data_IF_642013746654
#
_entry.id   IF_642013746654
#
_cell.length_a   1.000
_cell.length_b   1.000
_cell.length_c   1.000
_cell.angle_alpha   90.00
_cell.angle_beta   90.00
_cell.angle_gamma   90.00
#
_symmetry.space_group_name_H-M   'P 1'
#
loop_
_entity.id
_entity.type
_entity.pdbx_description
1 polymer ?
#
# COMPACT_ATOMS: atom_id res chain seq x y z
N UNK A 1 4.37 -21.18 16.89
CA UNK A 1 5.56 -20.27 17.44
C UNK A 1 5.95 -20.69 18.66
N UNK A 2 5.19 -20.82 19.79
CA UNK A 2 6.06 -21.45 20.96
C UNK A 2 6.27 -22.89 20.74
N UNK A 3 5.01 -23.90 20.31
CA UNK A 3 6.04 -25.48 20.26
C UNK A 3 7.45 -25.46 19.40
N UNK A 4 7.62 -24.67 18.52
CA UNK A 4 9.01 -24.05 18.04
C UNK A 4 10.21 -23.79 18.72
N UNK A 5 9.70 -22.61 19.25
CA UNK A 5 11.03 -22.39 20.05
C UNK A 5 11.26 -23.36 21.53
N UNK A 6 10.36 -23.87 21.96
CA UNK A 6 10.51 -24.92 22.54
C UNK A 6 11.31 -25.96 22.48
N UNK A 7 11.40 -26.42 21.24
CA UNK A 7 12.64 -27.40 20.26
C UNK A 7 13.66 -26.90 20.51
N UNK A 8 13.79 -25.80 19.83
CA UNK A 8 14.78 -24.83 19.60
C UNK A 8 15.77 -25.08 21.16
N UNK A 9 14.62 -24.50 22.22
CA UNK A 9 15.75 -24.63 23.41
C UNK A 9 16.08 -25.53 23.86
N UNK A 10 14.89 -27.16 23.73
CA UNK A 10 15.67 -27.98 23.92
C UNK A 10 16.51 -29.06 23.29
N UNK A 11 16.88 -28.29 21.84
CA UNK A 11 18.12 -29.03 21.16
C UNK A 11 19.27 -28.57 21.60
N UNK A 12 19.16 -26.61 22.19
CA UNK A 12 20.55 -26.13 22.70
C UNK A 12 20.75 -26.36 23.80
N UNK A 13 19.81 -26.37 24.45
CA UNK A 13 20.14 -26.93 26.09
C UNK A 13 20.51 -28.24 26.72
N UNK A 14 20.50 -28.15 25.92
CA UNK A 14 20.73 -30.65 25.59
C UNK A 14 19.86 -30.76 27.71
N UNK A 15 18.83 -30.46 27.97
CA UNK A 15 17.82 -30.54 28.76
C UNK A 15 17.72 -32.19 29.86
N UNK A 16 18.22 -32.51 30.37
CA UNK A 16 18.29 -34.35 30.72
C UNK A 16 16.83 -34.24 31.74
N UNK A 17 16.30 -33.54 32.20
CA UNK A 17 14.76 -33.45 32.39
C UNK A 17 13.54 -32.79 31.32
N UNK A 18 13.37 -33.85 30.36
CA UNK A 18 12.73 -33.41 28.99
C UNK A 18 10.85 -33.86 29.66
N UNK A 19 10.63 -34.08 30.77
CA UNK A 19 9.22 -34.02 31.43
C UNK A 19 8.33 -33.05 31.27
N UNK A 20 8.63 -32.09 31.39
CA UNK A 20 8.35 -30.61 31.08
C UNK A 20 7.91 -30.35 29.45
N UNK A 21 8.63 -30.65 28.55
CA UNK A 21 8.68 -30.47 27.58
C UNK A 21 7.89 -31.43 26.46
N UNK A 22 8.12 -32.73 26.75
CA UNK A 22 7.13 -33.65 26.55
C UNK A 22 5.94 -33.29 26.65
N UNK A 23 5.43 -32.87 28.17
CA UNK A 23 4.15 -32.33 28.54
C UNK A 23 3.86 -31.68 27.65
N UNK A 24 4.31 -30.07 27.72
CA UNK A 24 4.17 -29.48 26.21
C UNK A 24 3.80 -30.19 25.02
N UNK A 25 5.00 -30.92 24.54
CA UNK A 25 4.54 -31.28 22.57
C UNK A 25 3.40 -32.09 23.16
N UNK A 26 2.84 -33.16 24.16
CA UNK A 26 1.59 -33.67 23.99
C UNK A 26 0.79 -32.88 23.89
N UNK A 27 0.38 -31.62 24.94
CA UNK A 27 -0.57 -30.59 25.08
C UNK A 27 -0.96 -30.15 23.71
N UNK A 28 0.27 -29.67 23.35
CA UNK A 28 0.12 -28.81 21.60
C UNK A 28 -0.50 -29.73 20.86
N UNK A 29 -0.14 -31.06 21.21
CA UNK A 29 -0.61 -32.23 20.40
C UNK A 29 -2.31 -32.55 19.99
N UNK A 30 -2.70 -32.60 21.34
CA UNK A 30 -3.91 -32.38 21.61
C UNK A 30 -5.08 -31.15 21.68
N UNK A 31 -4.07 -30.22 21.66
CA UNK A 31 -4.99 -28.55 21.01
C UNK A 31 -5.36 -28.60 19.94
N UNK A 32 -4.16 -29.20 18.58
CA UNK A 32 -4.29 -29.11 17.21
C UNK A 32 -4.91 -30.47 16.92
N UNK A 33 -4.75 -31.81 17.27
CA UNK A 33 -6.25 -32.61 17.03
C UNK A 33 -7.52 -32.19 17.17
N UNK A 34 -7.60 -31.56 18.43
CA UNK A 34 -9.45 -30.96 18.30
C UNK A 34 -9.76 -29.60 17.35
N UNK A 35 -8.61 -28.70 17.03
CA UNK A 35 -9.13 -28.03 16.05
C UNK A 35 -9.31 -28.54 14.88
N UNK A 36 -8.50 -29.20 14.32
CA UNK A 36 -8.22 -30.14 13.48
C UNK A 36 -9.87 -31.10 13.40
N UNK A 37 -10.18 -31.43 13.89
CA UNK A 37 -11.23 -32.28 14.52
C UNK A 37 -12.30 -31.10 13.93
N UNK A 38 -12.38 -30.47 14.73
CA UNK A 38 -13.76 -29.51 14.44
C UNK A 38 -13.55 -28.95 13.21
N UNK A 39 -12.59 -28.25 12.38
CA UNK A 39 -12.36 -28.15 11.01
C UNK A 39 -12.94 -29.48 10.30
N UNK A 40 -12.66 -30.62 10.32
CA UNK A 40 -13.08 -32.13 9.14
C UNK A 40 -14.54 -31.84 9.85
N UNK A 41 -14.87 -31.31 10.94
CA UNK A 41 -16.79 -31.12 10.86
C UNK A 41 -17.45 -30.05 10.33
N UNK A 42 -16.89 -29.15 10.58
CA UNK A 42 -17.90 -27.68 9.82
C UNK A 42 -16.98 -27.92 8.22
N UNK A 43 -16.60 -28.43 7.64
CA UNK A 43 -16.36 -28.40 6.10
C UNK A 43 -16.98 -29.72 5.14
N UNK A 44 -18.00 -30.44 6.11
CA UNK A 44 -17.61 -32.00 5.46
C UNK A 44 -16.81 -32.77 4.75
N UNK A 45 -16.18 -33.69 5.32
CA UNK A 45 -15.26 -34.80 4.55
C UNK A 45 -14.46 -34.72 3.49
N UNK A 46 -15.69 -34.46 2.65
CA UNK A 46 -14.84 -34.23 1.04
C UNK A 46 -13.91 -32.66 0.89
N UNK A 47 -14.62 -31.59 1.22
CA UNK A 47 -13.77 -30.42 0.72
C UNK A 47 -13.12 -30.40 1.67
N UNK A 48 -13.06 -30.76 3.08
CA UNK A 48 -11.68 -30.68 3.96
C UNK A 48 -10.59 -31.33 3.57
N UNK A 49 -10.55 -32.77 2.98
CA UNK A 49 -9.41 -33.49 2.32
C UNK A 49 -9.01 -33.55 1.04
N UNK A 50 -9.90 -32.63 0.06
CA UNK A 50 -9.63 -31.49 -0.72
C UNK A 50 -8.37 -30.43 -0.83
N UNK A 51 -8.45 -29.98 0.49
CA UNK A 51 -7.70 -28.97 0.68
C UNK A 51 -6.28 -29.55 0.85
N UNK A 52 -5.41 -29.14 -0.01
CA UNK A 52 -3.73 -29.87 0.63
C UNK A 52 -2.96 -29.78 1.64
N UNK A 53 -3.48 -28.19 2.78
CA UNK A 53 -3.00 -27.93 3.43
C UNK A 53 -4.19 -28.18 5.00
N UNK A 54 -5.11 -28.74 4.83
CA UNK A 54 -5.72 -29.36 5.78
C UNK A 54 -5.16 -31.35 5.79
N UNK A 55 -5.38 -31.63 4.33
CA UNK A 55 -4.74 -33.09 4.12
C UNK A 55 -2.91 -33.48 4.81
N UNK A 56 -2.30 -32.25 4.96
CA UNK A 56 -0.92 -32.30 5.28
C UNK A 56 -1.12 -32.02 6.54
N UNK A 57 -1.53 -31.57 7.31
CA UNK A 57 -2.34 -31.12 8.78
C UNK A 57 -2.61 -32.45 9.53
N UNK A 58 -2.96 -33.12 8.18
CA UNK A 58 -4.12 -34.59 9.07
C UNK A 58 -2.79 -35.63 9.00
N UNK A 59 -1.91 -35.47 8.18
CA UNK A 59 -1.23 -36.49 8.36
C UNK A 59 -0.06 -36.28 9.05
N UNK A 60 0.30 -34.82 9.13
CA UNK A 60 1.22 -34.71 10.35
C UNK A 60 0.63 -35.38 11.77
N UNK A 61 -0.70 -34.85 12.19
CA UNK A 61 -1.50 -35.43 13.28
C UNK A 61 -1.56 -36.87 13.55
N UNK A 62 -1.44 -37.61 12.47
CA UNK A 62 -1.66 -38.62 12.25
C UNK A 62 -0.52 -39.76 12.75
N UNK A 63 0.47 -39.27 12.18
CA UNK A 63 2.27 -40.09 12.53
C UNK A 63 2.27 -39.21 14.40
N UNK A 64 1.67 -38.48 14.49
CA UNK A 64 1.52 -37.59 15.72
C UNK A 64 1.47 -38.72 16.91
N UNK A 65 0.42 -38.89 16.49
CA UNK A 65 -0.59 -39.90 17.45
C UNK A 65 -0.07 -41.40 17.52
N UNK A 66 0.20 -41.68 16.21
CA UNK A 66 0.78 -43.14 15.75
C UNK A 66 2.32 -43.43 16.66
N UNK A 67 3.01 -41.99 16.79
CA UNK A 67 4.20 -42.00 17.24
C UNK A 67 4.06 -42.26 18.96
N UNK A 68 3.16 -41.49 19.23
CA UNK A 68 3.13 -41.43 21.24
C UNK A 68 2.69 -42.58 21.56
N UNK A 69 1.63 -43.16 20.21
CA UNK A 69 0.55 -45.02 20.97
C UNK A 69 1.50 -45.89 21.05
N UNK A 70 2.84 -46.02 19.87
CA UNK A 70 3.41 -47.14 19.74
C UNK A 70 4.84 -47.19 19.88
N UNK A 71 5.19 -46.99 21.22
CA UNK A 71 7.00 -46.59 21.28
C UNK A 71 7.79 -47.54 21.48
N UNK A 72 7.08 -49.07 21.39
CA UNK A 72 8.48 -50.17 21.19
C UNK A 72 8.00 -50.52 20.16
N UNK A 73 7.82 -50.28 18.43
CA UNK A 73 7.46 -51.38 17.78
C UNK A 73 9.04 -50.49 16.57
N UNK A 74 9.68 -51.73 15.85
CA UNK A 74 10.55 -51.65 15.15
C UNK A 74 9.89 -50.81 13.90
N UNK A 75 10.91 -49.29 13.31
CA UNK A 75 9.58 -48.98 11.92
C UNK A 75 9.25 -47.39 13.25
N UNK A 76 8.60 -47.27 14.07
CA UNK A 76 7.61 -46.07 14.51
C UNK A 76 8.87 -45.53 15.02
N UNK A 77 9.78 -45.51 14.92
CA UNK A 77 11.21 -44.62 15.38
C UNK A 77 11.62 -43.66 14.22
N UNK A 78 11.30 -44.59 13.14
CA UNK A 78 11.72 -43.15 12.05
C UNK A 78 10.08 -42.46 11.96
N UNK A 79 9.35 -42.60 12.37
CA UNK A 79 7.73 -41.75 12.27
C UNK A 79 8.35 -40.56 13.50
N UNK A 80 9.05 -41.22 14.64
CA UNK A 80 9.41 -39.62 15.57
C UNK A 80 10.47 -38.92 14.70
N UNK A 81 11.09 -39.02 13.64
CA UNK A 81 11.53 -37.68 12.63
C UNK A 81 10.25 -37.12 12.27
N UNK A 82 9.42 -37.70 11.88
CA UNK A 82 8.42 -36.50 11.19
C UNK A 82 7.65 -35.66 11.87
N UNK A 83 7.71 -35.69 13.27
CA UNK A 83 7.85 -34.59 14.42
C UNK A 83 7.94 -33.18 14.17
N UNK A 84 9.21 -32.96 12.98
CA UNK A 84 9.73 -31.87 12.76
C UNK A 84 8.77 -31.21 11.79
N UNK A 85 8.27 -32.18 11.10
CA UNK A 85 7.17 -31.80 9.94
C UNK A 85 5.95 -30.85 10.63
N UNK A 86 5.98 -31.04 11.88
CA UNK A 86 4.70 -29.82 12.74
C UNK A 86 5.33 -28.66 13.06
N UNK A 87 6.58 -28.49 12.75
CA UNK A 87 6.82 -26.64 12.60
C UNK A 87 6.36 -26.44 11.23
N UNK A 88 6.00 -26.84 10.20
CA UNK A 88 5.89 -26.66 8.90
C UNK A 88 4.67 -26.28 8.60
N UNK A 89 3.64 -26.63 9.70
CA UNK A 89 2.20 -26.09 10.07
C UNK A 89 1.78 -24.30 9.86
N UNK A 90 3.41 -24.01 10.56
CA UNK A 90 3.06 -22.50 11.06
C UNK A 90 3.49 -21.86 9.65
N UNK A 91 4.02 -22.37 8.60
CA UNK A 91 4.02 -22.00 7.33
C UNK A 91 2.62 -20.93 6.29
N UNK A 92 1.50 -22.44 6.87
CA UNK A 92 0.37 -21.96 6.53
C UNK A 92 -0.46 -20.91 7.22
N UNK A 93 0.07 -21.07 8.98
CA UNK A 93 -0.76 -20.19 9.71
C UNK A 93 -0.21 -18.64 8.62
N UNK A 94 1.14 -18.22 8.60
CA UNK A 94 1.58 -16.51 7.81
C UNK A 94 1.34 -16.82 6.56
N UNK A 95 0.48 -15.67 6.76
CA UNK A 95 -0.29 -15.26 5.56
C UNK A 95 1.15 -14.94 4.32
N UNK A 96 2.55 -14.21 4.70
CA UNK A 96 3.58 -13.57 4.07
C UNK A 96 4.35 -15.51 3.51
N UNK A 97 4.55 -16.36 4.04
CA UNK A 97 4.51 -18.00 4.07
C UNK A 97 4.05 -18.78 3.03
N UNK A 98 2.59 -18.67 2.95
CA UNK A 98 1.70 -19.50 2.39
C UNK A 98 1.92 -18.77 0.25
N UNK A 99 2.00 -17.45 0.28
CA UNK A 99 2.14 -16.61 -1.04
C UNK A 99 3.97 -17.03 -1.38
N UNK A 100 4.82 -17.33 -0.63
CA UNK A 100 6.09 -17.96 -1.15
C UNK A 100 5.41 -19.24 -1.58
N UNK A 101 5.25 -19.96 -0.70
CA UNK A 101 4.79 -21.53 -1.06
C UNK A 101 4.18 -21.95 -2.70
N UNK A 102 2.94 -21.02 -2.72
CA UNK A 102 2.50 -20.97 -3.47
C UNK A 102 3.21 -20.77 -4.80
N UNK A 103 3.70 -19.67 -4.87
CA UNK A 103 4.98 -19.18 -5.63
C UNK A 103 5.94 -20.25 -6.40
N UNK A 104 5.96 -20.84 -5.59
CA UNK A 104 7.54 -22.17 -5.59
C UNK A 104 6.80 -23.01 -6.48
N UNK A 105 5.48 -23.69 -5.47
CA UNK A 105 4.53 -24.52 -5.86
C UNK A 105 4.37 -24.16 -7.29
N UNK A 106 3.89 -22.67 -7.67
CA UNK A 106 3.93 -22.60 -9.39
C UNK A 106 4.69 -23.04 -10.49
N UNK A 107 5.88 -22.53 -9.60
CA UNK A 107 7.00 -22.67 -10.40
C UNK A 107 7.74 -24.17 -10.70
N UNK A 108 7.21 -25.27 -9.69
CA UNK A 108 7.73 -26.53 -10.06
C UNK A 108 7.74 -27.09 -11.13
N UNK A 109 6.54 -26.70 -11.93
CA UNK A 109 6.35 -27.73 -13.20
C UNK A 109 6.97 -26.95 -14.44
N UNK A 110 7.21 -25.40 -14.95
CA UNK A 110 8.56 -25.01 -15.44
C UNK A 110 9.37 -25.11 -15.23
N UNK A 111 10.11 -24.92 -14.17
CA UNK A 111 12.11 -25.35 -13.30
C UNK A 111 11.73 -27.05 -13.80
N UNK A 112 11.07 -27.73 -13.13
CA UNK A 112 10.93 -29.56 -13.52
C UNK A 112 11.12 -29.71 -14.99
N UNK A 113 10.48 -28.89 -16.19
CA UNK A 113 10.56 -29.21 -17.59
C UNK A 113 11.81 -28.58 -17.88
N UNK A 114 12.87 -27.33 -17.51
CA UNK A 114 13.81 -27.01 -17.40
C UNK A 114 14.65 -28.13 -17.12
N UNK A 115 14.68 -28.48 -16.20
CA UNK A 115 15.90 -30.15 -15.66
C UNK A 115 15.44 -31.19 -16.54
N UNK A 116 14.64 -31.05 -16.38
CA UNK A 116 14.53 -32.60 -17.92
C UNK A 116 15.59 -32.26 -19.17
N UNK A 117 15.36 -30.97 -19.64
CA UNK A 117 16.02 -30.96 -20.76
C UNK A 117 17.66 -30.82 -19.81
N UNK A 118 17.91 -30.25 -19.29
CA UNK A 118 19.39 -30.94 -18.46
C UNK A 118 19.87 -31.70 -18.04
N UNK A 119 18.85 -32.83 -17.51
CA UNK A 119 19.37 -34.04 -17.14
C UNK A 119 19.09 -35.02 -18.45
N UNK A 120 18.31 -34.73 -19.58
CA UNK A 120 18.67 -35.17 -21.18
C UNK A 120 20.39 -34.98 -21.58
N UNK A 121 20.57 -33.85 -21.54
CA UNK A 121 22.09 -33.05 -22.10
C UNK A 121 23.11 -33.94 -21.21
N UNK A 122 22.54 -34.37 -20.14
CA UNK A 122 23.75 -34.83 -18.99
C UNK A 122 23.94 -36.24 -19.37
N UNK A 123 22.75 -36.77 -19.44
CA UNK A 123 22.56 -38.24 -20.04
C UNK A 123 23.09 -38.96 -21.06
N UNK A 124 22.90 -37.65 -22.44
CA UNK A 124 24.16 -37.84 -23.57
C UNK A 124 25.32 -37.73 -23.21
N UNK A 125 25.73 -36.55 -22.59
CA UNK A 125 27.38 -36.72 -22.78
C UNK A 125 27.57 -37.90 -21.42
N UNK A 126 27.09 -38.23 -20.30
CA UNK A 126 27.44 -39.49 -19.89
C UNK A 126 27.55 -40.52 -20.69
N UNK A 127 26.66 -41.05 -21.37
CA UNK A 127 26.81 -42.16 -22.67
C UNK A 127 27.96 -41.80 -22.89
N UNK A 128 28.64 -40.65 -24.06
CA UNK A 128 29.66 -40.40 -24.27
C UNK A 128 30.75 -40.31 -23.67
N UNK A 129 30.46 -40.26 -22.24
CA UNK A 129 31.69 -40.36 -20.74
C UNK A 129 32.06 -42.07 -21.04
N UNK A 130 31.16 -42.68 -20.49
CA UNK A 130 31.30 -44.03 -20.63
C UNK A 130 32.05 -44.56 -21.75
N UNK A 131 31.65 -43.81 -23.00
CA UNK A 131 32.52 -44.46 -24.23
C UNK A 131 33.95 -44.23 -24.60
N UNK A 132 33.89 -43.26 -23.88
CA UNK A 132 35.71 -42.21 -24.15
C UNK A 132 36.23 -42.71 -22.80
N UNK A 133 36.00 -42.83 -22.00
CA UNK A 133 36.41 -42.89 -20.34
C UNK A 133 36.65 -43.71 -19.25
N UNK A 134 35.77 -44.96 -19.66
CA UNK A 134 35.95 -46.42 -18.89
C UNK A 134 36.90 -46.84 -18.48
N UNK A 135 38.03 -46.71 -19.71
CA UNK A 135 39.52 -47.35 -19.69
C UNK A 135 40.09 -46.47 -18.50
N UNK A 136 39.95 -45.26 -18.12
CA UNK A 136 40.89 -44.51 -16.94
C UNK A 136 40.07 -44.37 -15.87
N UNK A 137 38.68 -44.38 -15.72
CA UNK A 137 38.10 -44.38 -14.78
C UNK A 137 36.83 -45.10 -14.61
N UNK A 138 37.19 -46.40 -14.31
CA UNK A 138 36.10 -47.11 -14.13
C UNK A 138 34.90 -47.27 -13.22
N UNK A 139 35.10 -46.29 -11.81
CA UNK A 139 34.23 -45.73 -11.00
C UNK A 139 33.68 -45.05 -11.33
N UNK A 140 34.02 -44.11 -12.23
CA UNK A 140 33.46 -42.72 -12.40
C UNK A 140 32.38 -42.69 -13.69
N UNK A 141 33.15 -43.62 -14.35
CA UNK A 141 32.63 -43.87 -16.17
C UNK A 141 32.10 -45.13 -16.41
N UNK A 142 32.44 -46.06 -15.30
CA UNK A 142 32.04 -47.89 -15.87
C UNK A 142 30.65 -48.25 -16.13
N UNK A 143 29.59 -47.65 -15.58
CA UNK A 143 28.37 -47.72 -15.91
C UNK A 143 27.61 -46.65 -15.89
N UNK A 144 26.67 -45.98 -16.45
CA UNK A 144 25.71 -45.23 -17.43
C UNK A 144 25.53 -45.11 -15.92
N UNK A 145 24.27 -45.37 -14.67
CA UNK A 145 24.57 -44.45 -13.49
C UNK A 145 25.50 -43.75 -12.49
N UNK A 146 26.55 -44.47 -12.72
CA UNK A 146 27.84 -43.76 -12.12
C UNK A 146 28.69 -42.00 -13.06
N UNK A 147 28.44 -42.36 -14.22
CA UNK A 147 28.75 -41.68 -14.99
C UNK A 147 27.53 -40.39 -15.39
N UNK A 148 26.49 -40.85 -15.30
CA UNK A 148 25.03 -39.90 -14.69
C UNK A 148 25.78 -38.59 -13.57
N UNK A 149 25.71 -39.68 -12.90
CA UNK A 149 25.98 -39.17 -11.27
C UNK A 149 27.36 -37.75 -11.29
N UNK A 150 28.46 -38.80 -11.94
CA UNK A 150 29.44 -37.55 -12.19
C UNK A 150 29.77 -36.95 -13.12
N UNK A 151 28.46 -36.79 -14.13
CA UNK A 151 28.25 -35.75 -15.19
C UNK A 151 27.40 -34.46 -14.33
N UNK A 152 26.36 -34.76 -13.30
CA UNK A 152 26.08 -33.72 -12.52
C UNK A 152 26.65 -33.65 -11.55
N UNK A 153 27.54 -34.05 -11.10
CA UNK A 153 28.66 -33.43 -10.09
C UNK A 153 29.29 -32.74 -10.99
N UNK A 154 29.94 -32.48 -12.07
CA UNK A 154 30.29 -31.82 -13.06
C UNK A 154 29.69 -30.32 -13.22
N UNK A 155 28.36 -30.73 -13.55
CA UNK A 155 27.17 -29.68 -13.61
C UNK A 155 27.15 -28.91 -12.51
N UNK A 156 27.16 -29.66 -11.51
CA UNK A 156 27.05 -28.04 -9.86
C UNK A 156 28.45 -27.74 -9.99
N UNK A 157 29.78 -27.81 -10.73
CA UNK A 157 31.02 -27.46 -10.73
C UNK A 157 31.25 -27.67 -9.53
N UNK A 158 30.91 -29.02 -8.50
CA UNK A 158 31.37 -29.45 -7.58
C UNK A 158 32.69 -30.29 -7.96
N UNK A 159 33.92 -29.98 -7.16
CA UNK A 159 34.80 -30.91 -7.79
C UNK A 159 35.41 -31.35 -9.09
N UNK A 160 34.89 -30.89 -10.14
CA UNK A 160 34.75 -31.35 -11.31
C UNK A 160 36.16 -31.15 -11.90
N UNK A 161 37.47 -30.25 -11.52
CA UNK A 161 38.86 -30.18 -12.08
C UNK A 161 39.74 -31.49 -10.80
N UNK A 162 39.63 -31.41 -9.81
CA UNK A 162 39.85 -31.85 -8.84
C UNK A 162 40.12 -33.39 -8.75
N UNK A 163 38.30 -33.56 -8.83
CA UNK A 163 37.93 -35.30 -8.42
C UNK A 163 37.38 -35.44 -9.40
N UNK A 164 37.52 -35.59 -10.70
CA UNK A 164 36.65 -35.87 -11.95
C UNK A 164 37.60 -35.76 -13.16
N UNK A 165 38.39 -34.73 -13.49
CA UNK A 165 39.54 -34.26 -14.59
C UNK A 165 40.59 -34.52 -14.52
N UNK A 166 41.29 -34.21 -13.23
CA UNK A 166 42.72 -34.22 -12.95
C UNK A 166 43.67 -36.07 -12.24
N UNK A 167 42.61 -36.67 -11.74
CA UNK A 167 42.77 -38.19 -11.87
C UNK A 167 42.50 -38.76 -12.83
N UNK A 168 42.43 -38.32 -14.48
CA UNK A 168 42.36 -39.13 -15.40
C UNK A 168 43.28 -38.76 -15.93
N UNK A 169 44.63 -37.93 -16.23
CA UNK A 169 45.80 -37.70 -16.52
C UNK A 169 46.83 -38.78 -15.92
N UNK A 170 46.79 -39.77 -14.89
CA UNK A 170 47.67 -40.40 -14.68
C UNK A 170 48.84 -39.79 -13.76
N UNK A 171 49.78 -40.71 -13.63
CA UNK A 171 50.93 -39.86 -12.89
C UNK A 171 51.83 -39.05 -13.74
N UNK A 172 51.94 -39.01 -14.93
CA UNK A 172 52.64 -38.39 -15.98
C UNK A 172 52.66 -36.81 -16.01
N UNK A 173 51.32 -36.35 -15.24
CA UNK A 173 51.38 -35.19 -15.57
C UNK A 173 50.89 -34.60 -17.01
N UNK A 174 50.84 -35.52 -17.94
CA UNK A 174 50.39 -35.25 -19.97
C UNK A 174 48.93 -35.00 -19.90
N UNK A 175 48.97 -33.47 -20.03
CA UNK A 175 47.36 -32.78 -20.03
C UNK A 175 47.20 -33.42 -21.49
N UNK A 176 45.96 -34.13 -21.43
CA UNK A 176 45.15 -35.22 -22.81
C UNK A 176 44.07 -33.85 -23.44
N UNK A 177 44.36 -33.08 -23.73
CA UNK A 177 44.04 -32.40 -24.90
C UNK A 177 41.97 -32.43 -24.82
N UNK A 178 41.69 -33.65 -25.78
CA UNK A 178 40.69 -34.13 -25.78
C UNK A 178 40.05 -34.05 -24.53
N UNK A 179 40.45 -34.49 -23.46
CA UNK A 179 39.79 -34.64 -22.17
C UNK A 179 39.11 -33.56 -21.41
N UNK A 180 40.58 -32.67 -21.71
CA UNK A 180 39.80 -31.08 -21.23
C UNK A 180 38.63 -30.47 -21.96
N UNK A 181 38.93 -30.71 -23.56
CA UNK A 181 37.84 -30.08 -24.15
C UNK A 181 36.78 -30.95 -23.84
N UNK A 182 36.42 -31.94 -23.65
CA UNK A 182 35.34 -32.38 -23.36
C UNK A 182 34.37 -32.06 -22.06
N UNK A 183 35.36 -32.16 -20.87
CA UNK A 183 34.65 -31.28 -19.90
C UNK A 183 34.59 -30.02 -19.57
N UNK A 184 35.55 -28.92 -20.65
CA UNK A 184 35.49 -27.93 -20.56
C UNK A 184 34.23 -27.73 -22.00
N UNK A 185 33.88 -28.31 -22.48
CA UNK A 185 32.66 -28.02 -23.39
C UNK A 185 31.24 -28.21 -22.48
N UNK A 186 31.22 -29.33 -22.08
CA UNK A 186 29.89 -29.60 -20.89
C UNK A 186 30.05 -29.05 -20.02
N UNK A 187 30.96 -28.09 -19.52
CA UNK A 187 30.89 -26.94 -18.20
C UNK A 187 30.09 -25.79 -18.99
N UNK A 188 30.43 -25.39 -20.43
CA UNK A 188 29.96 -24.22 -21.28
C UNK A 188 28.55 -24.46 -21.27
N UNK A 189 28.47 -25.55 -21.99
CA UNK A 189 26.74 -25.81 -23.01
C UNK A 189 25.65 -26.33 -21.40
N UNK A 190 26.52 -26.99 -20.62
CA UNK A 190 25.75 -27.85 -19.36
C UNK A 190 25.64 -27.12 -18.24
N UNK A 191 27.19 -26.39 -18.23
CA UNK A 191 26.94 -25.54 -16.63
C UNK A 191 26.26 -23.90 -17.00
N UNK A 192 26.80 -23.47 -17.86
CA UNK A 192 26.16 -21.83 -17.75
C UNK A 192 25.26 -22.06 -18.72
N UNK A 193 25.04 -22.39 -19.64
CA UNK A 193 23.87 -21.96 -20.83
C UNK A 193 23.09 -22.62 -20.08
N UNK A 194 22.62 -24.23 -19.62
CA UNK A 194 21.78 -24.27 -18.90
C UNK A 194 20.83 -23.85 -17.83
N UNK A 195 21.98 -23.97 -16.87
CA UNK A 195 21.54 -23.40 -15.39
C UNK A 195 20.85 -22.04 -15.60
N UNK A 196 21.26 -20.99 -16.17
CA UNK A 196 21.19 -19.57 -16.93
C UNK A 196 19.64 -19.64 -17.88
N UNK A 197 19.20 -20.64 -18.24
CA UNK A 197 17.59 -21.10 -18.30
C UNK A 197 16.99 -21.56 -17.43
N UNK A 198 17.39 -22.43 -16.54
CA UNK A 198 16.31 -22.63 -15.52
C UNK A 198 16.26 -21.36 -14.45
N UNK A 199 17.11 -20.75 -14.49
CA UNK A 199 17.11 -19.30 -13.35
C UNK A 199 16.12 -18.18 -14.21
N UNK A 200 16.13 -18.15 -15.27
CA UNK A 200 15.27 -17.10 -16.25
C UNK A 200 14.01 -17.95 -16.15
N UNK A 201 13.83 -19.04 -16.40
CA UNK A 201 12.23 -19.77 -16.15
C UNK A 201 11.62 -19.81 -14.71
N UNK A 202 12.93 -19.70 -13.77
CA UNK A 202 12.22 -19.50 -12.27
C UNK A 202 11.70 -18.35 -12.15
N UNK A 203 12.88 -16.77 -12.76
CA UNK A 203 12.31 -15.49 -12.22
C UNK A 203 11.29 -15.08 -12.96
N UNK A 204 10.83 -15.50 -14.49
CA UNK A 204 9.64 -15.70 -15.19
C UNK A 204 8.39 -15.84 -14.29
N UNK A 205 8.58 -17.27 -13.39
CA UNK A 205 7.39 -17.56 -13.00
C UNK A 205 6.88 -17.27 -11.74
N UNK A 206 8.47 -16.91 -10.82
CA UNK A 206 8.07 -16.19 -9.69
C UNK A 206 7.78 -15.01 -10.05
N UNK A 207 8.12 -14.15 -10.85
CA UNK A 207 7.62 -12.68 -11.12
C UNK A 207 6.10 -12.80 -11.73
N UNK A 208 5.47 -13.62 -11.94
CA UNK A 208 3.95 -14.02 -12.38
C UNK A 208 3.26 -14.15 -11.35
N UNK A 209 4.00 -15.29 -10.29
CA UNK A 209 3.35 -15.93 -9.20
C UNK A 209 2.86 -14.77 -7.88
N UNK A 210 3.62 -13.53 -8.22
CA UNK A 210 4.25 -12.79 -7.18
C UNK A 210 2.89 -11.71 -7.75
N UNK A 211 2.93 -11.21 -9.26
CA UNK A 211 2.10 -10.60 -9.75
C UNK A 211 0.25 -10.94 -9.71
N UNK A 212 0.22 -12.29 -9.44
CA UNK A 212 -0.87 -13.06 -9.81
C UNK A 212 -1.26 -12.94 -7.83
N UNK A 213 -0.97 -12.94 -7.40
CA UNK A 213 -0.97 -12.75 -5.64
C UNK A 213 -1.12 -10.71 -5.09
N UNK A 214 -0.75 -10.58 -5.82
CA UNK A 214 -0.82 -9.00 -5.55
C UNK A 214 -2.29 -8.62 -6.08
N UNK A 215 -2.62 -8.98 -7.44
CA UNK A 215 -3.99 -8.72 -7.99
C UNK A 215 -4.82 -9.46 -7.03
N UNK A 216 -4.85 -10.25 -6.58
CA UNK A 216 -5.85 -11.45 -6.19
C UNK A 216 -5.68 -10.29 -4.86
N UNK A 217 -5.01 -9.97 -4.13
CA UNK A 217 -4.89 -9.09 -2.93
C UNK A 217 -5.86 -7.68 -2.95
N UNK A 218 -5.40 -7.13 -4.09
CA UNK A 218 -6.34 -6.10 -4.77
C UNK A 218 -7.90 -6.40 -4.92
N UNK A 219 -8.32 -7.25 -5.95
CA UNK A 219 -9.48 -7.98 -5.64
C UNK A 219 -10.10 -8.51 -4.85
N UNK A 220 -9.45 -8.70 -4.04
CA UNK A 220 -10.19 -9.20 -2.37
C UNK A 220 -10.56 -7.85 -1.88
N UNK A 221 -9.44 -6.69 -1.77
CA UNK A 221 -9.32 -5.34 -1.29
C UNK A 221 -10.53 -4.63 -2.20
N UNK A 222 -10.64 -4.81 -2.92
CA UNK A 222 -11.74 -4.13 -4.05
C UNK A 222 -13.19 -4.95 -3.96
N UNK A 223 -13.27 -6.21 -3.49
CA UNK A 223 -14.53 -6.72 -3.11
C UNK A 223 -14.89 -6.47 -1.84
N UNK A 224 -14.00 -6.08 -0.78
CA UNK A 224 -14.24 -5.28 0.74
C UNK A 224 -14.68 -4.35 0.27
N UNK A 225 -13.85 -3.18 -0.47
CA UNK A 225 -14.52 -1.96 -0.74
C UNK A 225 -15.74 -1.61 -1.55
N UNK A 226 -16.24 -2.99 -2.24
CA UNK A 226 -17.68 -2.92 -3.03
C UNK A 226 -18.93 -3.19 -2.13
N UNK A 227 -18.13 -4.49 -1.35
CA UNK A 227 -18.78 -4.55 -0.12
C UNK A 227 -19.38 -3.23 1.20
N UNK A 228 -18.53 -2.51 1.38
CA UNK A 228 -18.75 -1.42 2.12
C UNK A 228 -19.07 -0.22 1.39
N UNK A 229 -20.43 -0.48 0.75
CA UNK A 229 -20.32 0.64 0.15
C UNK A 229 -20.89 1.78 1.18
N UNK A 230 -20.34 2.23 1.78
CA UNK A 230 -20.43 3.10 2.65
C UNK A 230 -20.56 4.75 1.77
N UNK A 231 -20.23 4.52 0.28
CA UNK A 231 -20.37 5.69 -0.65
C UNK A 231 -20.93 6.03 -1.74
N UNK A 232 -22.12 6.00 -1.09
CA UNK A 232 -23.51 5.87 -2.22
C UNK A 232 -23.75 6.77 -3.14
N UNK A 233 -22.55 8.18 -3.03
CA UNK A 233 -22.96 8.99 -4.07
C UNK A 233 -21.39 8.45 -4.88
N UNK A 234 -21.07 7.27 -5.19
CA UNK A 234 -19.68 7.73 -5.93
C UNK A 234 -19.63 7.17 -7.31
N UNK A 235 -20.60 6.75 -7.89
CA UNK A 235 -20.93 6.65 -9.46
C UNK A 235 -21.24 8.10 -9.83
N UNK A 236 -21.81 9.04 -9.21
CA UNK A 236 -22.11 10.54 -8.77
C UNK A 236 -21.03 11.24 -9.54
N UNK A 237 -20.16 11.07 -8.30
CA UNK A 237 -18.91 12.10 -7.83
C UNK A 237 -17.74 11.64 -9.00
N UNK A 238 -17.90 10.60 -9.49
CA UNK A 238 -17.21 9.85 -10.65
C UNK A 238 -17.14 10.68 -12.05
N UNK A 239 -18.87 10.70 -12.73
CA UNK A 239 -19.47 12.00 -13.61
C UNK A 239 -18.72 13.48 -13.18
N UNK A 240 -18.87 13.83 -12.05
CA UNK A 240 -19.00 15.15 -11.76
C UNK A 240 -16.97 15.44 -11.67
N UNK A 241 -16.49 14.10 -11.26
CA UNK A 241 -14.80 14.42 -11.19
C UNK A 241 -14.28 14.67 -12.76
N UNK A 242 -15.12 14.67 -13.87
CA UNK A 242 -14.05 14.25 -15.14
C UNK A 242 -14.58 15.78 -15.61
N UNK A 243 -14.46 16.90 -14.92
CA UNK A 243 -15.06 18.73 -15.43
C UNK A 243 -13.31 19.30 -15.49
N UNK A 244 -12.89 19.68 -17.11
CA UNK A 244 -12.38 21.08 -17.16
C UNK A 244 -11.79 22.20 -16.91
N UNK A 245 -13.21 22.48 -16.28
CA UNK A 245 -13.04 23.88 -15.77
C UNK A 245 -14.00 23.87 -14.66
N UNK A 246 -13.48 24.79 -13.66
CA UNK A 246 -14.85 25.23 -12.98
C UNK A 246 -16.36 25.55 -13.17
N UNK A 247 -16.53 26.30 -14.13
CA UNK A 247 -17.24 27.07 -14.81
C UNK A 247 -18.37 25.59 -15.18
N UNK A 248 -17.31 24.86 -16.21
CA UNK A 248 -18.10 23.22 -16.54
C UNK A 248 -18.71 22.24 -15.28
N UNK A 249 -17.54 22.22 -14.05
CA UNK A 249 -18.47 21.43 -12.95
C UNK A 249 -19.64 21.83 -12.31
N UNK A 250 -19.80 23.62 -12.31
CA UNK A 250 -20.59 24.46 -11.70
C UNK A 250 -22.44 24.01 -12.41
N UNK A 251 -21.67 24.04 -13.85
CA UNK A 251 -22.87 23.50 -15.00
C UNK A 251 -23.53 22.16 -14.98
N UNK A 252 -21.90 21.30 -15.12
CA UNK A 252 -22.63 19.69 -14.31
C UNK A 252 -23.52 19.63 -13.53
N UNK A 253 -22.80 20.32 -12.19
CA UNK A 253 -23.71 19.71 -11.25
C UNK A 253 -24.93 20.52 -10.55
N UNK A 254 -25.71 22.01 -11.59
CA UNK A 254 -26.47 22.41 -11.70
C UNK A 254 -27.73 21.50 -12.74
N UNK A 255 -27.31 20.55 -14.00
CA UNK A 255 -27.81 20.17 -14.96
C UNK A 255 -28.66 18.84 -13.97
N UNK A 256 -27.77 18.78 -12.84
CA UNK A 256 -27.67 17.12 -12.09
C UNK A 256 -28.87 17.60 -11.21
N UNK A 257 -29.02 18.79 -10.62
CA UNK A 257 -30.12 19.36 -9.81
C UNK A 257 -31.22 19.61 -10.31
N UNK A 258 -30.98 20.21 -11.65
CA UNK A 258 -32.54 20.40 -12.12
C UNK A 258 -33.01 19.22 -12.32
N UNK A 259 -32.63 18.33 -12.88
CA UNK A 259 -33.08 16.68 -13.23
C UNK A 259 -33.63 15.82 -11.97
N UNK A 260 -32.86 16.62 -10.46
CA UNK A 260 -33.26 16.02 -9.24
C UNK A 260 -34.25 16.33 -8.94
N UNK A 261 -34.65 17.75 -8.62
CA UNK A 261 -35.63 18.43 -8.24
C UNK A 261 -37.04 18.57 -9.05
N UNK A 262 -36.47 18.38 -10.88
CA UNK A 262 -37.75 18.29 -11.07
C UNK A 262 -38.44 19.62 -11.93
N UNK A 263 -39.24 19.76 -12.66
CA UNK A 263 -39.35 20.83 -13.52
C UNK A 263 -40.67 22.40 -12.82
N UNK A 264 -40.67 21.79 -11.58
CA UNK A 264 -41.73 22.84 -10.58
C UNK A 264 -40.89 23.61 -9.73
N UNK A 265 -40.01 23.14 -9.16
CA UNK A 265 -39.31 23.23 -7.33
C UNK A 265 -37.93 23.45 -7.43
N UNK A 266 -37.85 24.49 -6.48
CA UNK A 266 -36.56 25.33 -6.31
C UNK A 266 -36.09 24.71 -4.89
N UNK A 267 -36.42 23.53 -5.02
CA UNK A 267 -35.46 22.61 -3.55
C UNK A 267 -36.28 21.58 -3.60
N UNK A 268 -35.12 20.63 -3.23
CA UNK A 268 -34.52 19.39 -3.44
C UNK A 268 -35.03 18.32 -2.17
N UNK A 269 -36.16 17.53 -2.03
CA UNK A 269 -36.04 17.02 -0.67
C UNK A 269 -35.67 15.09 -1.14
N UNK A 270 -35.68 14.59 0.09
CA UNK A 270 -35.24 13.26 0.08
C UNK A 270 -35.82 12.12 -1.19
N UNK A 271 -37.34 12.47 -1.03
CA UNK A 271 -38.29 11.54 -2.01
C UNK A 271 -38.00 11.98 -3.16
N UNK A 272 -38.12 13.46 -3.66
CA UNK A 272 -37.49 13.65 -4.75
C UNK A 272 -35.91 13.36 -5.61
N UNK A 273 -35.40 13.25 -4.54
CA UNK A 273 -33.56 12.78 -4.76
C UNK A 273 -33.91 11.62 -5.39
N UNK A 274 -34.61 10.40 -4.49
CA UNK A 274 -34.59 8.80 -5.09
C UNK A 274 -34.96 9.17 -6.66
N UNK A 275 -36.14 9.93 -6.24
CA UNK A 275 -37.08 9.67 -7.78
C UNK A 275 -36.01 10.43 -9.07
N UNK A 276 -35.55 11.06 -8.75
CA UNK A 276 -34.27 11.98 -9.99
C UNK A 276 -33.22 10.69 -9.97
N UNK A 277 -32.34 10.34 -9.12
CA UNK A 277 -31.46 9.37 -9.07
C UNK A 277 -32.11 8.03 -10.37
N UNK A 278 -33.12 8.15 -10.09
CA UNK A 278 -33.91 6.57 -11.35
C UNK A 278 -33.98 7.35 -12.68
N UNK A 279 -34.04 8.79 -12.78
CA UNK A 279 -33.90 9.14 -14.23
C UNK A 279 -32.64 9.60 -14.68
N UNK A 280 -31.58 9.27 -13.62
CA UNK A 280 -30.30 10.00 -14.00
C UNK A 280 -29.70 8.97 -15.14
N UNK A 281 -30.14 7.54 -14.71
CA UNK A 281 -29.59 6.07 -15.75
C UNK A 281 -27.78 5.81 -15.33
N UNK A 282 -27.58 6.05 -14.31
CA UNK A 282 -26.31 5.52 -13.93
C UNK A 282 -25.97 4.46 -13.94
N UNK A 283 -24.65 3.61 -14.64
CA UNK A 283 -24.67 2.20 -14.85
C UNK A 283 -24.28 1.46 -13.75
N UNK A 284 -24.25 2.10 -12.09
CA UNK A 284 -24.54 1.61 -11.15
C UNK A 284 -26.09 2.03 -10.40
N UNK A 285 -26.19 1.71 -9.61
CA UNK A 285 -27.79 1.98 -8.53
C UNK A 285 -27.06 2.80 -7.86
N UNK A 286 -27.23 4.00 -7.13
CA UNK A 286 -27.19 4.86 -6.39
C UNK A 286 -28.36 4.41 -5.17
N UNK A 287 -27.99 4.08 -4.27
CA UNK A 287 -29.11 3.23 -3.03
C UNK A 287 -28.32 4.51 -1.80
N UNK A 288 -29.49 5.21 -1.68
CA UNK A 288 -29.18 6.09 -0.11
C UNK A 288 -30.23 5.51 0.42
N UNK A 289 -29.98 5.37 2.33
CA UNK A 289 -31.22 5.39 3.04
C UNK A 289 -31.74 7.16 3.16
N UNK A 290 -32.53 6.99 4.45
CA UNK A 290 -33.05 8.55 5.18
C UNK A 290 -31.99 8.59 6.14
N UNK A 291 -31.18 7.92 6.73
CA UNK A 291 -29.88 7.90 7.44
C UNK A 291 -28.61 8.57 6.62
N UNK A 292 -28.70 7.73 5.83
CA UNK A 292 -27.38 8.46 4.92
C UNK A 292 -27.82 9.95 4.30
N UNK A 293 -28.49 10.04 4.25
CA UNK A 293 -29.38 11.92 3.55
C UNK A 293 -28.95 12.61 4.91
N UNK A 294 -29.44 11.92 5.81
CA UNK A 294 -29.40 13.03 7.24
C UNK A 294 -28.48 13.25 7.44
N UNK A 295 -26.98 12.23 7.35
CA UNK A 295 -25.53 12.51 7.20
C UNK A 295 -25.18 13.51 6.09
N UNK A 296 -25.55 13.19 5.31
CA UNK A 296 -25.15 14.23 3.94
C UNK A 296 -25.69 15.62 4.51
N UNK A 297 -26.92 15.81 4.82
CA UNK A 297 -27.41 17.29 5.73
C UNK A 297 -26.64 17.89 6.68
N UNK A 298 -25.64 16.71 7.28
CA UNK A 298 -24.93 17.30 8.30
C UNK A 298 -23.63 17.87 7.92
N UNK A 299 -23.01 17.60 6.23
CA UNK A 299 -21.49 17.78 5.97
C UNK A 299 -21.65 19.46 6.30
N UNK A 300 -22.57 19.99 5.63
CA UNK A 300 -22.34 22.15 5.96
C UNK A 300 -23.31 22.11 6.91
N UNK A 301 -22.97 22.97 7.83
CA UNK A 301 -23.57 23.58 8.70
C UNK A 301 -24.65 24.65 8.86
N UNK A 302 -24.80 25.00 7.00
CA UNK A 302 -25.75 26.00 7.00
C UNK A 302 -27.41 24.57 6.53
N UNK A 303 -27.17 23.31 6.31
CA UNK A 303 -28.13 22.35 5.74
C UNK A 303 -28.85 21.67 7.15
N UNK A 304 -27.93 21.60 8.23
CA UNK A 304 -27.91 20.90 9.41
C UNK A 304 -29.53 21.16 9.93
N UNK A 305 -30.40 20.05 9.55
CA UNK A 305 -31.65 20.20 10.32
C UNK A 305 -32.87 20.76 9.82
N UNK A 306 -32.48 20.68 8.17
CA UNK A 306 -33.64 21.29 6.67
C UNK A 306 -34.00 19.70 6.36
N UNK A 307 -35.79 20.20 6.18
CA UNK A 307 -35.80 18.89 5.06
C UNK A 307 -36.27 18.84 4.05
N UNK A 308 -35.66 20.13 3.12
CA UNK A 308 -35.49 20.49 1.97
C UNK A 308 -34.60 21.50 1.94
N UNK A 309 -33.74 21.28 0.15
CA UNK A 309 -32.16 22.11 0.23
C UNK A 309 -32.25 22.86 -1.09
N UNK A 310 -32.16 24.34 -0.90
CA UNK A 310 -31.81 24.96 -1.80
C UNK A 310 -30.51 24.62 -3.22
N UNK A 311 -30.71 25.13 -4.59
CA UNK A 311 -29.35 25.15 -5.52
C UNK A 311 -28.16 25.20 -4.66
N UNK A 312 -28.06 26.01 -3.90
CA UNK A 312 -26.61 26.72 -3.55
C UNK A 312 -26.20 25.78 -2.56
N UNK A 313 -27.48 25.24 -1.81
CA UNK A 313 -27.17 24.32 -0.58
C UNK A 313 -26.39 22.61 -0.97
N UNK A 314 -27.02 22.54 -1.99
CA UNK A 314 -26.87 21.04 -3.16
C UNK A 314 -25.49 21.02 -3.14
N UNK A 315 -24.97 22.41 -4.01
CA UNK A 315 -23.41 22.64 -4.89
C UNK A 315 -22.32 22.87 -3.69
N UNK A 316 -22.65 23.17 -2.55
CA UNK A 316 -21.79 23.23 -1.11
C UNK A 316 -21.71 21.71 -0.69
N UNK A 317 -22.92 20.97 -0.33
CA UNK A 317 -22.78 19.20 -0.29
C UNK A 317 -22.15 18.39 -1.11
N UNK A 318 -22.13 18.89 -2.75
CA UNK A 318 -21.71 18.11 -3.72
C UNK A 318 -20.35 18.55 -3.74
N UNK A 319 -19.88 19.41 -3.89
CA UNK A 319 -18.24 20.17 -3.96
C UNK A 319 -17.49 19.56 -2.53
N UNK A 320 -17.94 19.56 -1.11
CA UNK A 320 -17.59 18.70 0.09
C UNK A 320 -17.23 17.07 -0.31
N UNK A 321 -18.29 16.51 -0.68
CA UNK A 321 -18.25 15.25 -1.12
C UNK A 321 -17.11 14.75 -2.18
N UNK A 322 -17.27 16.04 -3.17
CA UNK A 322 -16.21 15.56 -3.98
C UNK A 322 -14.63 15.51 -3.56
N UNK A 323 -14.78 16.83 -2.82
CA UNK A 323 -13.29 16.31 -2.00
C UNK A 323 -13.03 15.52 -1.30
N UNK A 324 -13.76 14.95 -0.56
CA UNK A 324 -13.74 13.82 0.24
C UNK A 324 -13.04 12.45 -1.11
N UNK A 325 -14.34 12.28 -1.96
CA UNK A 325 -13.63 11.27 -3.12
C UNK A 325 -12.69 11.78 -3.93
N UNK A 326 -12.02 12.75 -4.06
CA UNK A 326 -10.78 12.90 -4.37
C UNK A 326 -9.70 12.84 -3.59
N UNK A 327 -9.71 13.25 -2.20
CA UNK A 327 -9.15 12.24 -1.31
C UNK A 327 -8.84 10.66 -1.34
N UNK A 328 -10.11 10.26 -0.98
CA UNK A 328 -10.04 9.05 -1.27
C UNK A 328 -9.78 7.82 -2.35
N UNK A 329 -9.96 8.28 -3.60
CA UNK A 329 -9.21 8.31 -5.12
C UNK A 329 -7.59 8.20 -4.92
N UNK A 330 -6.91 9.32 -4.17
CA UNK A 330 -5.78 9.34 -4.16
C UNK A 330 -4.89 8.35 -3.43
N UNK A 331 -6.17 8.29 -2.48
CA UNK A 331 -4.98 7.09 -1.36
C UNK A 331 -5.05 5.34 -2.15
N UNK A 332 -6.76 5.37 -2.72
CA UNK A 332 -7.00 4.07 -3.04
C UNK A 332 -5.59 4.19 -4.30
N UNK A 333 -5.44 4.90 -4.97
CA UNK A 333 -4.06 4.98 -6.75
C UNK A 333 -2.78 5.30 -5.98
N UNK A 334 -2.28 5.58 -4.91
CA UNK A 334 -1.02 5.71 -4.32
C UNK A 334 -0.23 3.58 -4.79
N UNK A 335 -1.19 2.80 -4.43
CA UNK A 335 -0.48 1.38 -4.51
C UNK A 335 -0.36 1.01 -5.69
N UNK A 336 -0.48 1.86 -7.19
CA UNK A 336 -0.01 1.65 -8.53
C UNK A 336 0.92 2.86 -9.21
N UNK A 337 1.83 2.43 -9.39
CA UNK A 337 2.95 3.93 -9.82
C UNK A 337 2.71 4.14 -11.32
N UNK A 338 1.62 3.13 -12.12
CA UNK A 338 1.49 3.65 -13.50
C UNK A 338 0.07 4.29 -13.98
N UNK A 339 -0.81 4.45 -12.30
CA UNK A 339 -1.93 5.22 -12.72
C UNK A 339 -2.46 6.79 -11.61
N UNK A 340 -0.87 6.41 -10.81
CA UNK A 340 -0.70 7.69 -10.37
C UNK A 340 -1.08 9.38 -10.33
N UNK A 341 -0.93 9.69 -12.03
CA UNK A 341 -1.09 10.77 -12.48
C UNK A 341 -2.51 11.34 -12.28
N UNK A 342 -3.44 10.53 -12.53
CA UNK A 342 -4.56 11.07 -12.30
C UNK A 342 -4.85 11.31 -11.45
N UNK A 343 -5.25 10.69 -10.30
CA UNK A 343 -5.18 11.07 -8.99
C UNK A 343 -4.52 12.16 -8.51
N UNK A 344 -2.99 12.40 -8.72
CA UNK A 344 -2.52 13.48 -8.63
C UNK A 344 -2.92 14.85 -9.03
N UNK A 345 -3.73 14.80 -10.57
CA UNK A 345 -4.58 15.94 -11.11
C UNK A 345 -5.90 16.02 -10.55
N UNK A 346 -6.31 15.48 -10.05
CA UNK A 346 -7.58 15.12 -9.36
C UNK A 346 -7.29 16.46 -8.31
N UNK A 347 -6.56 15.69 -6.83
CA UNK A 347 -5.48 16.59 -6.17
C UNK A 347 -5.78 18.01 -6.12
N UNK A 348 -4.68 18.38 -7.30
CA UNK A 348 -4.18 19.50 -7.82
C UNK A 348 -5.39 20.52 -8.29
N UNK A 349 -6.53 19.93 -8.96
CA UNK A 349 -7.69 21.11 -9.44
C UNK A 349 -8.81 21.17 -7.90
N UNK A 350 -8.60 20.12 -7.10
CA UNK A 350 -9.13 20.56 -6.15
C UNK A 350 -8.54 21.45 -4.96
N UNK A 351 -7.23 21.55 -4.73
CA UNK A 351 -6.79 22.29 -4.36
C UNK A 351 -6.80 23.79 -4.92
N UNK A 352 -6.19 23.68 -6.09
CA UNK A 352 -6.88 25.31 -7.07
C UNK A 352 -8.32 25.31 -6.45
N UNK A 353 -9.27 25.21 -6.13
CA UNK A 353 -10.81 25.80 -6.41
C UNK A 353 -10.70 25.95 -4.71
N UNK A 354 -9.83 25.61 -3.80
CA UNK A 354 -9.84 25.73 -2.35
C UNK A 354 -9.14 27.32 -2.20
N UNK A 355 -7.68 27.25 -2.92
CA UNK A 355 -7.16 28.47 -2.75
C UNK A 355 -7.80 29.38 -3.63
N UNK A 356 -8.32 29.18 -4.63
CA UNK A 356 -9.42 30.19 -4.67
C UNK A 356 -10.50 31.06 -4.43
N UNK A 357 -11.04 30.04 -3.45
CA UNK A 357 -11.73 30.05 -2.66
C UNK A 357 -11.50 31.07 -1.50
N UNK A 358 -10.92 30.75 -0.91
CA UNK A 358 -9.50 32.12 0.02
C UNK A 358 -9.50 32.71 -0.37
N UNK A 359 -8.89 33.15 -1.96
CA UNK A 359 -8.59 34.54 -2.07
C UNK A 359 -9.88 35.60 -2.80
N UNK A 360 -11.04 34.64 -2.59
CA UNK A 360 -12.19 35.34 -3.20
C UNK A 360 -12.81 36.00 -1.68
N UNK A 361 -12.57 35.58 -0.46
CA UNK A 361 -13.07 35.77 1.06
C UNK A 361 -12.03 36.76 1.93
N UNK A 362 -10.74 36.50 1.12
CA UNK A 362 -9.64 37.88 1.86
C UNK A 362 -9.88 39.16 0.50
N UNK A 363 -10.52 38.76 -0.80
CA UNK A 363 -10.83 40.23 -1.24
C UNK A 363 -12.04 40.51 -1.05
N UNK A 364 -13.44 40.17 -0.53
CA UNK A 364 -14.59 39.94 0.10
C UNK A 364 -14.12 40.95 1.72
N UNK A 365 -13.13 40.53 2.45
CA UNK A 365 -12.79 41.01 3.76
C UNK A 365 -11.84 42.54 3.51
N UNK A 366 -11.19 42.63 2.30
CA UNK A 366 -10.53 44.05 2.24
C UNK A 366 -11.39 45.07 1.68
N UNK A 367 -12.63 44.34 0.73
CA UNK A 367 -13.66 45.58 0.45
C UNK A 367 -14.87 46.13 1.29
N UNK A 368 -14.86 45.07 2.49
CA UNK A 368 -15.52 45.35 3.72
C UNK A 368 -14.71 45.90 4.56
N UNK A 369 -13.32 45.93 4.61
CA UNK A 369 -12.65 46.75 5.46
C UNK A 369 -12.64 48.42 4.91
N UNK A 370 -12.76 48.49 3.44
CA UNK A 370 -12.35 49.72 2.66
C UNK A 370 -13.71 50.73 2.74
N UNK A 371 -14.93 50.01 3.11
CA UNK A 371 -16.26 50.61 3.47
C UNK A 371 -16.10 50.91 4.50
N UNK A 372 -15.78 50.19 5.58
CA UNK A 372 -15.48 50.41 7.35
C UNK A 372 -14.98 51.68 7.21
N UNK A 373 -13.79 51.91 6.68
CA UNK A 373 -12.97 53.18 6.97
C UNK A 373 -13.24 54.28 6.33
N UNK A 374 -14.23 54.29 4.49
CA UNK A 374 -15.00 55.05 4.31
C UNK A 374 -15.92 55.98 5.54
N UNK A 375 -16.68 54.89 6.02
CA UNK A 375 -17.68 55.41 7.24
C UNK A 375 -17.00 55.59 8.21
N UNK A 376 -15.77 55.48 8.53
CA UNK A 376 -15.09 56.07 9.60
C UNK A 376 -14.46 57.31 9.09
N UNK A 377 -13.80 57.49 7.99
CA UNK A 377 -13.53 58.89 7.27
C UNK A 377 -15.05 60.16 7.55
N UNK A 378 -15.93 59.34 7.01
CA UNK A 378 -17.55 60.42 6.91
C UNK A 378 -17.93 60.83 8.71
N UNK A 379 -17.97 59.74 9.83
CA UNK A 379 -17.99 59.87 10.68
C UNK A 379 -17.21 61.35 11.21
N UNK A 380 -15.70 60.70 11.00
CA UNK A 380 -14.91 61.74 11.59
C UNK A 380 -14.67 63.10 10.99
N UNK A 381 -15.17 63.50 9.55
CA UNK A 381 -15.77 64.80 9.30
C UNK A 381 -17.21 65.46 9.62
N UNK A 382 -18.01 64.59 10.17
CA UNK A 382 -19.25 64.71 10.81
C UNK A 382 -18.91 65.66 12.39
N UNK A 383 -18.15 64.79 13.06
CA UNK A 383 -17.40 64.92 14.21
C UNK A 383 -16.73 66.19 13.99
N UNK A 384 -15.42 66.57 13.12
CA UNK A 384 -14.98 67.59 12.93
C UNK A 384 -16.08 69.27 12.95
N UNK A 385 -16.99 68.78 12.28
CA UNK A 385 -17.88 70.01 11.49
C UNK A 385 -19.07 70.13 12.88
N UNK A 386 -19.38 69.08 13.60
CA UNK A 386 -20.30 69.26 15.31
C UNK A 386 -19.13 69.73 15.86
N UNK A 387 -17.39 69.74 15.80
CA UNK A 387 -17.02 70.51 17.03
C UNK A 387 -16.37 71.94 16.73
N UNK A 388 -16.47 72.24 15.18
CA UNK A 388 -16.03 73.45 14.63
C UNK A 388 -17.97 74.54 14.90
N UNK A 389 -18.62 73.54 15.27
CA UNK A 389 -19.63 74.62 15.45
C UNK A 389 -20.23 74.90 16.95
N UNK A 390 -19.64 73.81 18.02
CA UNK A 390 -19.39 73.83 19.54
C UNK A 390 -18.64 74.39 19.55
N UNK A 391 -17.16 75.14 18.89
CA UNK A 391 -16.32 75.71 19.24
C UNK A 391 -16.31 77.25 18.69
N UNK A 392 -17.29 77.14 17.59
CA UNK A 392 -17.84 78.92 17.35
C UNK A 392 -18.70 79.33 17.76
N UNK A 393 -19.46 78.50 19.28
CA UNK A 393 -20.37 79.14 20.27
C UNK A 393 -20.30 79.10 21.53
N UNK A 394 -18.57 78.61 21.28
CA UNK A 394 -17.92 78.82 22.72
C UNK A 394 -16.94 79.77 23.04
N UNK A 395 -16.51 80.24 22.37
CA UNK A 395 -16.00 81.59 22.17
C UNK A 395 -16.14 82.68 23.02
N UNK A 396 -17.49 82.61 23.68
CA UNK A 396 -18.33 83.39 24.59
C UNK A 396 -18.60 82.80 26.02
N UNK A 397 -17.49 82.64 27.06
CA UNK A 397 -18.13 82.39 28.24
C UNK A 397 -17.21 81.28 29.08
N UNK A 398 -16.45 81.73 30.05
CA UNK A 398 -16.20 81.67 31.50
C UNK A 398 -15.99 80.15 31.89
N UNK A 399 -14.82 80.11 32.69
CA UNK A 399 -14.08 80.11 34.00
C UNK A 399 -14.60 78.59 34.87
N UNK A 400 -13.78 77.61 34.67
CA UNK A 400 -13.30 77.32 36.21
C UNK A 400 -13.89 75.86 36.62
N UNK A 401 -12.86 74.87 37.18
CA UNK A 401 -12.63 74.33 38.18
C UNK A 401 -13.42 72.78 38.33
N UNK A 402 -12.77 71.92 38.51
CA UNK A 402 -12.46 70.46 40.00
C UNK A 402 -11.80 69.66 39.83
N UNK A 403 -11.27 69.20 40.85
CA UNK A 403 -10.48 68.37 40.89
C UNK A 403 -11.21 66.78 41.74
N UNK A 404 -10.87 65.89 41.83
CA UNK A 404 -10.50 64.49 42.45
C UNK A 404 -11.41 63.47 42.53
N UNK A 405 -11.60 62.26 42.57
CA UNK A 405 -10.87 61.22 42.86
C UNK A 405 -12.37 59.87 43.23
N UNK A 406 -11.17 58.40 43.19
CA UNK A 406 -11.75 57.38 43.91
C UNK A 406 -12.52 56.30 42.91
N UNK A 407 -12.39 55.17 42.81
CA UNK A 407 -11.80 53.95 43.31
C UNK A 407 -12.51 52.64 42.92
N UNK A 408 -11.66 51.85 42.71
CA UNK A 408 -11.63 50.32 42.52
C UNK A 408 -12.26 49.57 41.30
N UNK A 409 -11.32 48.85 40.22
CA UNK A 409 -10.83 47.26 41.15
C UNK A 409 -11.82 46.03 41.31
N UNK A 410 -12.09 44.82 40.63
CA UNK A 410 -11.20 44.43 39.59
C UNK A 410 -12.22 43.35 38.56
N UNK A 411 -11.90 42.65 37.44
CA UNK A 411 -10.65 41.99 37.51
C UNK A 411 -11.38 41.23 35.95
N UNK A 412 -10.45 41.50 34.82
CA UNK A 412 -8.96 40.62 34.52
C UNK A 412 -9.96 39.49 33.09
N UNK A 413 -9.32 40.06 31.92
CA UNK A 413 -8.59 39.18 30.95
C UNK A 413 -8.39 39.75 29.96
N UNK A 414 -7.01 39.56 30.33
CA UNK A 414 -5.56 39.54 29.27
C UNK A 414 -5.34 40.69 28.29
N UNK A 415 -4.62 41.95 28.07
CA UNK A 415 -3.88 42.16 27.19
C UNK A 415 -2.50 41.55 26.44
N UNK A 416 -2.93 41.29 25.45
CA UNK A 416 -1.07 40.83 24.48
C UNK A 416 -1.19 42.09 23.49
N UNK A 417 -0.07 43.29 23.74
CA UNK A 417 0.50 44.06 22.62
C UNK A 417 -0.10 44.12 20.75
N UNK A 418 -0.47 44.71 20.15
CA UNK A 418 -0.80 45.23 19.00
C UNK A 418 0.35 45.55 18.68
N UNK A 419 1.46 46.34 19.42
CA UNK A 419 2.98 46.78 19.20
C UNK A 419 3.62 45.83 18.93
N UNK A 420 3.30 44.56 18.98
CA UNK A 420 4.44 44.00 19.02
C UNK A 420 4.13 42.68 17.36
N UNK A 421 3.17 43.52 17.15
CA UNK A 421 2.59 42.47 15.84
C UNK A 421 3.30 43.30 14.45
N UNK A 422 3.00 44.59 15.12
CA UNK A 422 3.06 45.21 13.74
C UNK A 422 4.60 45.44 13.29
N UNK A 423 6.01 45.15 14.52
CA UNK A 423 7.12 45.26 14.03
C UNK A 423 7.96 43.77 13.62
N UNK A 424 6.61 42.72 13.75
CA UNK A 424 7.49 41.36 12.97
C UNK A 424 6.44 41.55 11.74
N UNK A 425 6.00 42.03 11.17
CA UNK A 425 5.59 42.22 9.93
C UNK A 425 6.32 43.06 9.02
N UNK A 426 7.15 43.82 9.34
CA UNK A 426 7.88 44.71 8.71
C UNK A 426 9.47 44.03 8.61
N UNK A 427 10.03 43.61 9.43
CA UNK A 427 11.48 43.01 9.28
C UNK A 427 11.40 41.72 8.12
N UNK A 428 10.39 40.87 8.07
CA UNK A 428 10.06 39.95 7.62
C UNK A 428 9.87 40.46 6.45
N UNK A 429 9.19 41.39 5.84
CA UNK A 429 9.03 42.10 4.11
C UNK A 429 10.35 42.26 3.77
N UNK A 430 11.57 42.67 4.69
CA UNK A 430 12.31 43.42 4.09
C UNK A 430 13.71 42.29 3.65
N UNK A 431 13.89 41.36 4.40
CA UNK A 431 14.78 39.94 4.03
C UNK A 431 14.12 39.12 2.82
N UNK A 432 12.66 38.99 2.72
CA UNK A 432 12.37 38.06 1.65
C UNK A 432 13.02 38.69 0.46
N UNK A 433 13.10 40.12 0.21
CA UNK A 433 13.14 40.64 -0.94
C UNK A 433 14.62 41.24 -1.17
N UNK A 434 15.61 41.20 0.05
CA UNK A 434 17.07 41.24 -0.01
C UNK A 434 17.34 39.75 -0.57
N UNK A 435 16.76 38.45 -0.22
CA UNK A 435 16.94 37.21 -0.82
C UNK A 435 16.81 36.95 -2.14
N UNK A 436 15.56 37.04 -2.84
CA UNK A 436 15.05 36.92 -3.93
C UNK A 436 16.42 37.95 -4.86
N UNK A 437 16.72 39.07 -4.28
CA UNK A 437 17.55 39.69 -5.23
C UNK A 437 19.13 39.61 -5.17
N UNK A 438 19.39 38.44 -4.29
CA UNK A 438 20.95 37.64 -4.22
C UNK A 438 20.98 36.60 -5.01
N UNK A 439 19.73 35.28 -4.94
CA UNK A 439 19.61 34.48 -6.34
C UNK A 439 19.24 34.73 -7.62
N UNK A 440 18.58 35.88 -7.63
CA UNK A 440 18.38 36.12 -9.17
C UNK A 440 20.05 36.98 -9.78
N UNK A 441 21.22 37.12 -9.06
CA UNK A 441 22.21 37.59 -9.86
C UNK A 441 23.33 36.15 -9.86
N UNK A 442 23.01 35.54 -8.86
CA UNK A 442 24.21 34.51 -9.23
C UNK A 442 23.81 33.13 -9.94
N UNK A 443 22.30 33.10 -10.31
CA UNK A 443 22.03 32.12 -11.59
C UNK A 443 21.99 32.85 -13.12
N UNK A 444 22.00 34.39 -13.26
CA UNK A 444 22.25 35.15 -14.45
C UNK A 444 24.11 34.89 -14.63
N UNK A 445 25.14 34.83 -14.01
CA UNK A 445 26.29 35.12 -13.72
C UNK A 445 26.72 33.17 -14.25
N UNK A 446 25.82 32.28 -13.52
CA UNK A 446 26.76 31.04 -14.22
C UNK A 446 25.89 30.87 -15.51
N UNK A 447 24.93 30.80 -16.03
CA UNK A 447 24.59 30.36 -17.37
C UNK A 447 25.18 30.83 -18.60
N UNK A 448 25.86 32.65 -18.20
CA UNK A 448 26.82 32.90 -19.49
C UNK A 448 28.06 32.43 -19.53
N UNK A 449 28.66 31.76 -18.51
CA UNK A 449 30.00 31.03 -18.30
C UNK A 449 29.54 29.69 -18.76
N UNK A 450 28.59 29.00 -18.79
CA UNK A 450 28.57 27.74 -19.30
C UNK A 450 28.11 27.36 -20.82
N UNK A 451 27.85 28.73 -21.34
CA UNK A 451 27.66 28.83 -22.97
C UNK A 451 28.46 29.08 -23.74
N UNK A 452 29.83 29.40 -23.29
CA UNK A 452 30.97 29.93 -24.09
C UNK A 452 32.20 29.00 -23.65
N UNK A 453 31.75 27.87 -23.23
CA UNK A 453 33.31 26.71 -23.63
C UNK A 453 32.90 25.50 -24.03
#
# INVERSE_FOLDING_TARGET
MANFAAKIVEIEMQLTDNSFLDALEMSFTIIFTIELSFNAFANWFRDFFFNGWNLFDTLVVSVSIIGAALPNVPGVSVLRLFRVFRVLRLFHRLSSLRIIINAVTASILPVANAFVVLLLITAIYAVLACMLFKSRDEVLFGKFSSALFSMFQVCTGDGWSTDVVRPMFGESGVVDGYVVLFFVSYILIGGYFLLNVVVAVLLDEFASAVDMEKRRLKEHQDTLSIRSSTYYLDPLLEFLSQYQTEKDLKEKIRVIFDILAGDDDKTLSYEKFLEGVYRLNFKATIAITQEDWEVLMEATPETSGKKEITWQEFEQIILAQLNEFACRQASLKQLDADEGTSAVILILKQLQLEVRKINQASVAQDEIRRQMRRLANRIALVETKFDSLLHGEIQNGGRTCFSSSSESEGDALDRVDENAILLAVEHNGKQRQLKDLMEEDEEEEDEEERGCA
#
